data_IF_515312654394
#
_entry.id   IF_515312654394
#
_cell.length_a   1.000
_cell.length_b   1.000
_cell.length_c   1.000
_cell.angle_alpha   90.00
_cell.angle_beta   90.00
_cell.angle_gamma   90.00
#
_symmetry.space_group_name_H-M   'P 1'
#
loop_
_entity.id
_entity.type
_entity.pdbx_description
1 polymer ?
#
# COMPACT_ATOMS: atom_id res chain seq x y z
N UNK A 1 13.62 2.41 20.76
CA UNK A 1 14.55 1.26 20.49
C UNK A 1 13.99 0.29 19.34
N UNK A 2 14.75 -0.86 19.08
CA UNK A 2 14.06 -2.03 17.90
C UNK A 2 12.74 -2.70 18.78
N UNK A 3 12.27 -2.89 19.95
CA UNK A 3 10.93 -3.03 20.48
C UNK A 3 10.02 -2.15 19.89
N UNK A 4 10.07 -1.11 19.94
CA UNK A 4 9.19 0.01 19.68
C UNK A 4 8.68 0.15 18.09
N UNK A 5 9.83 -0.08 17.57
CA UNK A 5 9.87 -0.04 16.25
C UNK A 5 8.95 -1.32 15.65
N UNK A 6 9.41 -2.10 16.27
CA UNK A 6 8.72 -3.20 15.39
C UNK A 6 7.33 -3.13 16.05
N UNK A 7 6.79 -2.58 17.15
CA UNK A 7 5.34 -2.53 17.49
C UNK A 7 4.72 -1.55 16.58
N UNK A 8 5.55 -0.41 16.17
CA UNK A 8 4.98 0.50 15.28
C UNK A 8 4.44 -0.01 14.11
N UNK A 9 5.22 -1.04 13.51
CA UNK A 9 5.57 -1.50 11.95
C UNK A 9 4.56 -2.89 11.93
N UNK A 10 4.37 -3.16 13.20
CA UNK A 10 3.88 -4.80 12.67
C UNK A 10 2.58 -4.81 11.98
N UNK A 11 1.43 -3.46 12.15
CA UNK A 11 0.38 -3.48 11.74
C UNK A 11 0.47 -3.26 9.97
N UNK A 12 1.49 -2.69 9.64
CA UNK A 12 1.44 -2.18 8.29
C UNK A 12 2.59 -2.84 7.43
N UNK A 13 3.08 -4.29 8.31
CA UNK A 13 3.63 -5.04 7.65
C UNK A 13 2.95 -6.09 6.54
N UNK A 14 1.75 -6.40 6.30
CA UNK A 14 1.48 -7.83 5.52
C UNK A 14 1.21 -6.21 4.28
N UNK A 15 0.37 -5.36 4.37
CA UNK A 15 0.30 -4.35 2.92
C UNK A 15 2.58 -4.16 2.15
N UNK A 16 3.27 -3.76 3.61
CA UNK A 16 4.48 -3.54 2.97
C UNK A 16 4.81 -5.00 1.92
N UNK A 17 4.48 -5.98 2.86
CA UNK A 17 4.86 -7.48 1.79
C UNK A 17 3.98 -7.57 0.42
N UNK A 18 2.87 -6.82 0.34
CA UNK A 18 2.19 -7.36 -0.58
C UNK A 18 2.54 -5.92 -1.59
N UNK A 19 3.11 -4.85 -1.45
CA UNK A 19 3.87 -3.91 -2.04
C UNK A 19 5.00 -4.58 -2.96
N UNK A 20 5.51 -5.56 -1.86
CA UNK A 20 6.92 -5.88 -2.15
C UNK A 20 7.11 -6.95 -3.51
N UNK A 21 5.68 -7.21 -4.26
CA UNK A 21 5.95 -8.00 -5.50
C UNK A 21 6.71 -7.81 -6.37
N UNK A 22 7.36 -8.47 -7.50
CA UNK A 22 8.22 -8.15 -8.65
C UNK A 22 7.54 -7.85 -9.63
N UNK A 23 7.29 -6.75 -10.48
CA UNK A 23 7.02 -6.53 -11.72
C UNK A 23 5.79 -5.47 -11.23
N UNK A 24 4.49 -6.05 -10.49
CA UNK A 24 3.77 -5.32 -10.19
C UNK A 24 3.73 -4.59 -9.05
N UNK A 25 4.38 -4.31 -8.42
CA UNK A 25 5.11 -3.44 -6.60
C UNK A 25 4.65 -1.67 -7.08
N UNK A 26 5.01 -1.44 -7.98
CA UNK A 26 4.92 -0.20 -8.25
C UNK A 26 3.73 0.28 -9.02
N UNK A 27 3.03 -0.38 -9.11
CA UNK A 27 1.50 -0.12 -9.95
C UNK A 27 0.78 -0.63 -8.34
N UNK A 28 1.15 -1.56 -7.44
CA UNK A 28 0.07 -1.55 -6.67
C UNK A 28 0.32 -0.27 -5.64
N UNK A 29 1.80 0.11 -5.33
CA UNK A 29 1.80 1.17 -4.32
C UNK A 29 1.39 2.93 -5.41
N UNK A 30 1.23 2.69 -6.70
CA UNK A 30 0.62 4.23 -7.64
C UNK A 30 -0.68 3.82 -7.15
N UNK A 31 -1.00 2.80 -7.22
CA UNK A 31 -3.01 2.66 -6.87
C UNK A 31 -3.46 2.49 -5.01
N UNK A 32 -2.35 2.63 -4.20
CA UNK A 32 -2.59 3.23 -2.44
C UNK A 32 -2.84 4.63 -2.83
N UNK A 33 -1.32 4.99 -3.54
CA UNK A 33 -1.36 6.86 -3.62
C UNK A 33 -2.84 7.17 -4.54
N UNK A 34 -2.88 6.49 -5.30
CA UNK A 34 -4.35 6.98 -6.08
C UNK A 34 -5.50 7.00 -5.14
N UNK A 35 -5.75 6.00 -3.91
CA UNK A 35 -6.60 6.13 -3.63
C UNK A 35 -7.12 6.86 -2.17
N UNK A 36 -5.53 7.71 -1.72
CA UNK A 36 -5.34 8.25 -0.80
C UNK A 36 -5.45 9.70 -0.88
N UNK A 37 -5.77 9.88 -2.43
CA UNK A 37 -5.89 11.33 -3.11
C UNK A 37 -4.48 11.58 -3.44
N UNK A 38 -3.23 11.36 -3.28
CA UNK A 38 -2.08 11.49 -3.49
C UNK A 38 -1.15 12.04 -5.32
N UNK A 39 -1.72 11.30 -5.90
CA UNK A 39 -1.85 11.51 -7.15
C UNK A 39 -2.69 11.15 -7.79
N UNK A 40 -3.26 11.73 -9.09
CA UNK A 40 -4.71 11.73 -9.81
C UNK A 40 -4.51 10.15 -10.03
N UNK A 41 -3.44 9.17 -10.77
CA UNK A 41 -3.60 7.80 -11.39
C UNK A 41 -2.21 6.44 -10.94
N UNK A 42 -2.81 5.74 -11.07
CA UNK A 42 -2.27 4.39 -10.51
C UNK A 42 -1.23 4.13 -11.67
N UNK A 43 -1.51 4.90 -13.01
CA UNK A 43 -0.86 4.20 -14.35
C UNK A 43 0.70 4.43 -14.16
N UNK A 44 1.34 3.17 -14.64
CA UNK A 44 2.55 2.93 -14.53
C UNK A 44 3.51 2.84 -16.09
N UNK A 45 4.58 3.44 -16.09
CA UNK A 45 4.79 2.95 -17.95
C UNK A 45 5.84 1.95 -17.98
N UNK A 46 5.69 1.19 -19.56
CA UNK A 46 6.79 0.22 -19.28
C UNK A 46 8.08 0.15 -18.97
N UNK A 47 9.18 -0.70 -18.34
CA UNK A 47 8.75 -2.11 -18.63
C UNK A 47 7.43 -2.81 -17.34
N UNK A 48 7.05 -1.64 -16.38
CA UNK A 48 6.55 -1.88 -15.40
C UNK A 48 4.77 -2.72 -15.69
N UNK A 49 4.19 -3.32 -14.88
CA UNK A 49 2.97 -3.92 -15.20
C UNK A 49 2.05 -3.09 -14.51
N UNK A 50 0.52 -2.82 -15.39
CA UNK A 50 -0.40 -1.95 -14.65
C UNK A 50 -0.92 -3.44 -13.68
N UNK A 51 -1.48 -2.68 -12.38
CA UNK A 51 -2.22 -3.32 -11.34
C UNK A 51 -3.07 -4.36 -11.98
N UNK A 52 -2.97 -5.95 -11.53
CA UNK A 52 -4.08 -7.32 -12.36
C UNK A 52 -5.04 -6.83 -11.56
N UNK A 53 -6.35 -7.19 -12.32
CA UNK A 53 -7.61 -6.93 -11.50
C UNK A 53 -7.78 -7.91 -10.32
N UNK A 54 -7.03 -8.68 -10.66
CA UNK A 54 -7.30 -10.10 -9.38
C UNK A 54 -6.43 -9.31 -8.32
N UNK A 55 -5.89 -8.92 -8.17
CA UNK A 55 -4.94 -8.20 -7.05
C UNK A 55 -5.68 -6.91 -6.50
N UNK A 56 -6.84 -6.76 -7.13
CA UNK A 56 -7.60 -5.82 -6.73
C UNK A 56 -8.03 -6.20 -4.89
N UNK A 57 -9.04 -7.38 -5.11
CA UNK A 57 -9.42 -7.33 -3.94
C UNK A 57 -8.61 -7.77 -2.54
N UNK A 58 -7.69 -8.28 -2.90
CA UNK A 58 -6.65 -8.49 -1.44
C UNK A 58 -5.89 -7.18 -1.55
N UNK A 59 -5.87 -6.20 -2.59
CA UNK A 59 -5.50 -5.02 -2.26
C UNK A 59 -6.51 -4.33 -1.08
N UNK A 60 -7.90 -4.25 -1.52
CA UNK A 60 -8.99 -4.01 -0.80
C UNK A 60 -8.91 -4.56 0.66
N UNK A 61 -8.39 -5.97 1.11
CA UNK A 61 -8.53 -6.45 2.27
C UNK A 61 -6.88 -5.54 3.35
N UNK A 62 -6.23 -5.97 2.19
CA UNK A 62 -5.04 -4.98 3.41
C UNK A 62 -5.29 -4.12 3.43
N UNK A 63 -5.71 -3.51 3.05
CA UNK A 63 -6.15 -1.65 3.29
C UNK A 63 -7.54 -1.79 4.57
N UNK A 64 -7.98 -2.83 4.41
CA UNK A 64 -9.34 -2.46 5.31
C UNK A 64 -8.79 -2.73 6.80
N UNK A 65 -7.40 -3.50 6.97
CA UNK A 65 -6.76 -3.68 8.38
C UNK A 65 -6.02 -3.14 8.73
N UNK A 66 -5.23 -1.90 7.87
CA UNK A 66 -4.65 -0.46 8.53
C UNK A 66 -5.07 -0.26 9.61
N UNK A 67 -4.27 -0.05 10.82
CA UNK A 67 -5.02 1.32 11.72
C UNK A 67 -5.29 2.68 11.43
N UNK A 68 -6.44 3.16 11.50
CA UNK A 68 -7.12 4.67 11.44
C UNK A 68 -5.86 5.40 12.10
N UNK A 69 -4.82 6.12 11.18
CA UNK A 69 -4.21 6.82 11.79
C UNK A 69 -5.44 8.39 12.22
N UNK A 70 -5.10 8.15 13.61
CA UNK A 70 -5.66 9.93 14.76
C UNK A 70 -4.80 10.53 13.67
N UNK A 71 -5.55 11.61 13.24
CA UNK A 71 -4.81 13.35 12.96
C UNK A 71 -5.18 13.96 14.21
N UNK A 72 -4.78 13.78 15.27
CA UNK A 72 -4.65 14.70 16.38
C UNK A 72 -4.40 15.82 15.79
N UNK A 73 -5.25 17.16 15.37
CA UNK A 73 -5.28 18.31 15.13
C UNK A 73 -5.19 18.74 16.20
N UNK A 74 -3.36 18.92 16.34
CA UNK A 74 -2.55 19.95 17.44
C UNK A 74 -2.05 21.05 15.84
#
# INVERSE_FOLDING_TARGET
GFVAAREVFAPWLPLANFEGQVRVGLSIRKEVLRRRGVIACGRVRPPALSLPATLIPLLDQHLATLPVADHDSD
#
